data_IF_961760405376
#
_entry.id   IF_961760405376
#
_cell.length_a   1.000
_cell.length_b   1.000
_cell.length_c   1.000
_cell.angle_alpha   90.00
_cell.angle_beta   90.00
_cell.angle_gamma   90.00
#
_symmetry.space_group_name_H-M   'P 1'
#
loop_
_entity.id
_entity.type
_entity.pdbx_description
1 polymer ?
#
# COMPACT_ATOMS: atom_id res chain seq x y z
N UNK A 1 35.96 7.85 6.70
CA UNK A 1 36.53 6.75 7.12
C UNK A 1 36.96 7.13 8.86
N UNK A 2 35.60 7.56 9.88
CA UNK A 2 35.93 7.70 11.58
C UNK A 2 34.12 7.57 11.90
N UNK A 3 34.13 5.81 12.08
CA UNK A 3 34.49 5.68 13.57
C UNK A 3 34.01 5.71 14.60
N UNK A 4 32.64 5.52 14.91
CA UNK A 4 32.26 5.21 16.32
C UNK A 4 31.30 3.88 16.52
N UNK A 5 31.83 3.25 17.31
CA UNK A 5 31.07 1.69 17.94
C UNK A 5 30.82 2.01 19.34
N UNK A 6 29.87 1.26 19.80
CA UNK A 6 29.21 0.63 21.20
C UNK A 6 28.09 1.80 21.77
N UNK A 7 27.23 1.02 21.67
CA UNK A 7 26.83 0.68 22.85
C UNK A 7 25.27 -0.11 23.03
N UNK A 8 25.21 -1.26 23.51
CA UNK A 8 24.30 -2.64 23.60
C UNK A 8 23.97 -1.68 25.20
N UNK A 9 22.01 -1.84 25.15
CA UNK A 9 21.39 -1.48 26.10
C UNK A 9 20.30 -2.40 25.91
N UNK A 10 20.04 -3.47 26.61
CA UNK A 10 19.29 -4.60 26.47
C UNK A 10 18.35 -3.90 27.86
N UNK A 11 17.44 -4.09 27.86
CA UNK A 11 16.57 -3.35 29.02
C UNK A 11 15.01 -4.30 28.92
N UNK A 12 15.39 -5.05 29.97
CA UNK A 12 14.01 -5.86 29.74
C UNK A 12 13.21 -5.74 31.42
N UNK A 13 11.84 -5.14 31.01
CA UNK A 13 10.54 -5.40 32.31
C UNK A 13 9.82 -6.11 32.10
N UNK A 14 9.35 -7.36 33.07
CA UNK A 14 8.59 -7.98 32.35
C UNK A 14 6.80 -7.71 33.12
N UNK A 15 6.09 -8.81 33.05
CA UNK A 15 4.38 -9.09 33.48
C UNK A 15 3.64 -8.45 34.84
N UNK A 16 2.33 -7.85 34.13
CA UNK A 16 1.54 -8.79 35.03
C UNK A 16 0.17 -7.41 34.90
N UNK A 17 -1.26 -7.83 34.56
CA UNK A 17 -2.23 -8.81 34.44
C UNK A 17 -3.54 -8.95 34.29
N UNK A 18 -4.13 -9.60 33.68
CA UNK A 18 -5.76 -10.40 33.80
C UNK A 18 -6.66 -9.46 33.84
N UNK A 19 -7.20 -9.30 32.49
CA UNK A 19 -8.47 -9.41 32.44
C UNK A 19 -9.21 -10.53 31.77
N UNK A 20 -9.81 -11.97 32.54
CA UNK A 20 -10.29 -12.41 32.08
C UNK A 20 -11.69 -12.09 31.90
N UNK A 21 -12.75 -12.57 30.82
CA UNK A 21 -13.99 -12.97 30.52
C UNK A 21 -14.12 -14.00 29.19
N UNK A 22 -14.93 -14.93 29.00
CA UNK A 22 -15.97 -15.89 28.45
C UNK A 22 -15.32 -16.14 27.16
N UNK A 23 -15.32 -17.30 26.94
CA UNK A 23 -15.30 -17.99 25.50
C UNK A 23 -16.29 -18.34 24.73
N UNK A 24 -16.50 -17.33 24.02
CA UNK A 24 -17.53 -17.54 22.90
C UNK A 24 -17.35 -18.65 21.56
N UNK A 25 -17.77 -19.54 21.36
CA UNK A 25 -17.66 -20.23 20.40
C UNK A 25 -17.48 -19.47 19.20
N UNK A 26 -16.79 -20.20 18.13
CA UNK A 26 -16.60 -19.93 16.94
C UNK A 26 -18.00 -19.87 15.82
N UNK A 27 -17.86 -18.85 15.60
CA UNK A 27 -18.74 -18.80 13.91
C UNK A 27 -17.51 -18.66 12.71
N UNK A 28 -17.53 -20.19 12.72
CA UNK A 28 -16.46 -20.09 11.46
C UNK A 28 -17.29 -19.75 10.32
N UNK A 29 -16.36 -18.57 9.53
CA UNK A 29 -16.79 -17.83 8.35
C UNK A 29 -16.05 -16.42 8.23
N UNK A 30 -14.75 -16.28 8.81
CA UNK A 30 -14.05 -15.37 7.95
C UNK A 30 -12.55 -15.56 7.61
N UNK A 31 -12.34 -15.68 6.93
CA UNK A 31 -11.08 -16.53 5.74
C UNK A 31 -10.29 -14.65 6.24
N UNK A 32 -9.13 -14.65 6.76
CA UNK A 32 -7.92 -13.73 6.74
C UNK A 32 -8.05 -11.98 6.43
N UNK A 33 -8.79 -11.53 7.31
CA UNK A 33 -8.95 -9.85 6.98
C UNK A 33 -8.25 -9.72 8.66
N UNK A 34 -7.31 -10.18 9.54
CA UNK A 34 -6.50 -9.88 10.89
C UNK A 34 -5.31 -9.14 10.48
N UNK A 35 -4.69 -8.50 9.51
CA UNK A 35 -2.99 -8.66 9.50
C UNK A 35 -3.31 -6.99 8.60
N UNK A 36 -4.17 -6.23 8.33
CA UNK A 36 -4.27 -4.63 7.96
C UNK A 36 -4.58 -3.78 9.51
N UNK A 37 -3.86 -4.04 10.08
CA UNK A 37 -3.99 -2.56 11.89
C UNK A 37 -4.27 -1.53 10.63
N UNK A 38 -5.55 -0.58 10.88
CA UNK A 38 -5.73 0.26 10.19
C UNK A 38 -5.55 1.21 10.05
N UNK A 39 -4.28 1.45 8.90
CA UNK A 39 -3.23 2.69 8.95
C UNK A 39 -3.71 3.27 8.27
N UNK A 40 -3.66 4.40 8.74
CA UNK A 40 -3.65 5.92 8.70
C UNK A 40 -3.43 6.26 7.27
N UNK A 41 -4.26 7.41 6.49
CA UNK A 41 -3.36 7.91 5.17
C UNK A 41 -1.77 8.13 5.06
N UNK A 42 -1.35 8.50 5.64
CA UNK A 42 -0.46 9.50 6.10
C UNK A 42 0.68 7.72 5.96
N UNK A 43 0.02 6.81 7.02
CA UNK A 43 1.08 5.78 7.19
C UNK A 43 1.24 4.78 5.93
N UNK A 44 -0.07 4.78 5.41
CA UNK A 44 0.08 3.98 3.95
C UNK A 44 0.35 5.09 2.96
N UNK A 45 0.59 5.98 2.62
CA UNK A 45 1.60 6.56 2.06
C UNK A 45 3.12 6.53 2.33
N UNK A 46 3.63 6.26 3.33
CA UNK A 46 4.66 6.34 4.09
C UNK A 46 5.15 4.91 3.51
N UNK A 47 4.37 4.18 3.96
CA UNK A 47 5.19 2.73 3.06
C UNK A 47 5.17 2.36 1.67
N UNK A 48 3.94 3.09 1.26
CA UNK A 48 4.26 2.79 -0.18
C UNK A 48 5.60 3.19 -0.62
N UNK A 49 5.73 4.64 -0.20
CA UNK A 49 7.00 5.74 -0.76
C UNK A 49 8.30 4.43 -0.10
N UNK A 50 8.01 4.06 0.87
CA UNK A 50 9.68 3.11 1.50
C UNK A 50 9.97 1.79 0.89
N UNK A 51 8.57 1.31 0.39
CA UNK A 51 8.54 0.27 -0.74
C UNK A 51 9.34 0.81 -1.73
N UNK A 52 8.77 1.60 -2.66
CA UNK A 52 9.31 2.48 -3.97
C UNK A 52 10.99 3.02 -4.17
N UNK A 53 11.22 3.28 -2.96
CA UNK A 53 12.14 3.90 -2.52
C UNK A 53 13.30 2.76 -2.63
N UNK A 54 13.20 1.77 -1.66
CA UNK A 54 13.85 0.63 -1.47
C UNK A 54 13.93 -0.47 -2.81
N UNK A 55 12.99 -0.29 -3.82
CA UNK A 55 12.43 -1.12 -5.00
C UNK A 55 13.19 -0.10 -6.35
N UNK A 56 13.41 0.96 -6.45
CA UNK A 56 14.06 1.68 -7.43
C UNK A 56 15.05 2.69 -6.97
N UNK A 57 15.67 2.38 -5.36
CA UNK A 57 16.54 3.59 -4.75
C UNK A 57 16.45 4.76 -4.84
N UNK A 58 15.42 5.40 -4.74
CA UNK A 58 15.04 6.67 -4.77
C UNK A 58 15.95 7.32 -4.05
N UNK A 59 16.07 8.70 -4.01
CA UNK A 59 16.79 9.82 -3.48
C UNK A 59 15.82 10.22 -2.29
N UNK A 60 16.19 10.75 -1.26
CA UNK A 60 15.57 11.41 -0.15
C UNK A 60 14.28 12.57 -0.89
N UNK A 61 14.69 13.61 -1.63
CA UNK A 61 13.45 14.28 -1.97
C UNK A 61 12.61 13.69 -3.29
N UNK A 62 12.71 12.70 -3.88
CA UNK A 62 12.47 12.00 -5.06
C UNK A 62 11.13 10.92 -3.70
N UNK A 63 11.71 10.28 -3.00
CA UNK A 63 11.13 9.54 -1.88
C UNK A 63 9.72 10.82 -1.38
N UNK A 64 10.29 11.93 -0.38
CA UNK A 64 8.75 12.47 -0.67
C UNK A 64 8.19 12.70 -1.53
N UNK A 65 8.40 13.31 -2.31
CA UNK A 65 7.63 13.83 -3.71
C UNK A 65 6.65 12.42 -3.68
N UNK A 66 7.34 11.21 -3.58
CA UNK A 66 6.35 10.30 -3.73
C UNK A 66 5.48 9.78 -3.21
N UNK A 67 5.53 9.73 -1.26
CA UNK A 67 4.83 10.32 -0.15
C UNK A 67 3.91 11.10 -0.71
N UNK A 68 4.18 11.94 -0.69
CA UNK A 68 2.84 13.11 -0.90
C UNK A 68 1.79 12.64 -2.40
N UNK A 69 2.34 12.37 -3.61
CA UNK A 69 1.93 11.56 -4.63
C UNK A 69 0.88 10.67 -4.09
N UNK A 70 1.16 9.65 -3.33
CA UNK A 70 0.48 8.14 -3.00
C UNK A 70 -0.49 8.67 -1.78
N UNK A 71 -0.44 9.82 -0.64
CA UNK A 71 -1.18 10.52 0.18
C UNK A 71 -2.37 11.40 -0.66
N UNK A 72 -2.26 11.89 -1.19
CA UNK A 72 -2.88 12.67 -2.56
C UNK A 72 -3.71 11.59 -3.01
N UNK A 73 -3.33 10.53 -3.60
CA UNK A 73 -4.35 9.50 -4.36
C UNK A 73 -4.95 8.94 -3.19
N UNK A 74 -4.12 8.40 -1.91
CA UNK A 74 -5.38 7.81 -0.81
C UNK A 74 -6.39 8.76 -0.30
N UNK A 75 -6.42 10.16 -0.43
CA UNK A 75 -7.46 11.06 0.52
C UNK A 75 -8.61 10.97 -0.87
N UNK A 76 -8.10 11.47 -2.22
CA UNK A 76 -9.14 11.18 -3.35
C UNK A 76 -9.51 10.04 -2.98
N UNK A 77 -9.41 9.09 -3.36
CA UNK A 77 -10.17 7.78 -3.00
C UNK A 77 -10.76 7.59 -1.87
N UNK A 78 -10.53 8.12 -1.08
CA UNK A 78 -10.89 7.99 0.48
C UNK A 78 -12.72 9.17 0.42
N UNK A 79 -12.33 10.42 -0.13
CA UNK A 79 -13.03 11.25 -0.95
C UNK A 79 -14.58 10.67 -2.04
N UNK A 80 -14.21 9.63 -2.78
CA UNK A 80 -15.01 8.78 -3.60
C UNK A 80 -15.56 7.58 -2.69
N UNK A 81 -15.03 6.75 -1.70
CA UNK A 81 -15.87 5.96 -0.99
C UNK A 81 -16.88 5.95 -0.14
N UNK A 82 -17.11 7.01 0.03
CA UNK A 82 -19.04 7.65 0.80
C UNK A 82 -19.76 7.45 0.16
N UNK A 83 -20.25 6.65 -0.99
CA UNK A 83 -21.04 6.00 -1.54
C UNK A 83 -21.35 4.52 -1.48
N UNK A 84 -22.02 4.11 -0.04
CA UNK A 84 -22.72 2.72 -0.36
C UNK A 84 -23.71 2.35 -0.69
N UNK A 85 -23.55 1.49 -2.16
CA UNK A 85 -25.58 1.23 -2.73
C UNK A 85 -24.93 0.97 -4.07
N UNK A 86 -26.01 -0.07 -4.11
CA UNK A 86 -26.11 -0.86 -5.37
C UNK A 86 -25.22 -0.21 -6.58
N UNK A 87 -23.89 -0.66 -7.10
CA UNK A 87 -23.67 -0.31 -8.12
C UNK A 87 -23.65 -0.98 -9.71
N UNK A 88 -24.91 0.05 -10.27
CA UNK A 88 -25.58 -0.47 -11.41
C UNK A 88 -24.88 -1.09 -12.67
N UNK A 89 -24.99 -2.17 -13.44
CA UNK A 89 -24.12 -2.13 -14.05
C UNK A 89 -23.35 -0.83 -15.07
N UNK A 90 -23.86 -0.46 -15.37
CA UNK A 90 -23.76 1.15 -16.08
C UNK A 90 -22.61 1.90 -14.92
N UNK A 91 -22.52 1.84 -13.87
CA UNK A 91 -21.46 2.55 -13.19
C UNK A 91 -20.67 1.59 -12.95
N UNK A 92 -20.68 0.52 -12.74
CA UNK A 92 -19.61 -0.79 -13.23
C UNK A 92 -18.48 -0.11 -14.00
N UNK A 93 -19.24 0.21 -15.21
CA UNK A 93 -18.16 0.55 -16.59
C UNK A 93 -17.71 2.28 -16.32
N UNK A 94 -18.42 3.17 -15.92
CA UNK A 94 -18.22 4.24 -15.17
C UNK A 94 -17.03 4.21 -14.28
N UNK A 95 -16.90 3.55 -13.45
CA UNK A 95 -16.06 3.63 -12.06
C UNK A 95 -14.91 2.82 -12.59
N UNK A 96 -14.70 1.84 -13.38
CA UNK A 96 -13.52 1.37 -14.41
C UNK A 96 -12.73 2.01 -15.35
N UNK A 97 -13.59 3.77 -15.61
CA UNK A 97 -12.66 4.21 -16.73
C UNK A 97 -11.97 5.34 -15.60
N UNK A 98 -12.84 5.49 -14.66
CA UNK A 98 -12.65 6.73 -13.69
C UNK A 98 -11.02 6.27 -12.75
N UNK A 99 -11.00 4.82 -12.60
CA UNK A 99 -10.07 3.74 -12.09
C UNK A 99 -8.54 3.91 -13.24
N UNK A 100 -9.11 3.80 -14.44
CA UNK A 100 -8.20 4.21 -15.50
C UNK A 100 -7.33 4.70 -15.46
N UNK A 101 -8.08 5.97 -15.47
CA UNK A 101 -8.04 7.41 -15.57
C UNK A 101 -7.06 8.12 -14.24
N UNK A 102 -7.31 7.99 -12.88
CA UNK A 102 -6.82 8.05 -12.24
C UNK A 102 -5.48 7.08 -11.98
N UNK A 103 -5.23 5.77 -12.43
CA UNK A 103 -3.95 5.01 -12.72
C UNK A 103 -2.99 5.65 -13.69
N UNK A 104 -3.56 6.37 -14.89
CA UNK A 104 -2.82 7.12 -16.13
C UNK A 104 -2.09 8.19 -15.56
N UNK A 105 -2.85 9.09 -14.56
CA UNK A 105 -2.72 10.71 -14.04
C UNK A 105 -1.48 10.17 -12.99
N UNK A 106 -1.72 9.00 -12.18
CA UNK A 106 -0.43 9.13 -11.42
C UNK A 106 0.66 8.71 -12.05
N UNK A 107 0.53 7.68 -13.12
CA UNK A 107 1.65 7.04 -13.64
C UNK A 107 2.58 8.45 -14.32
N UNK A 108 1.58 9.10 -14.76
CA UNK A 108 2.14 10.46 -15.28
C UNK A 108 3.01 11.63 -14.38
N UNK A 109 2.58 11.71 -13.07
CA UNK A 109 2.85 12.29 -12.26
C UNK A 109 4.05 11.39 -11.66
N UNK A 110 4.50 10.45 -11.71
CA UNK A 110 5.29 9.35 -11.09
C UNK A 110 6.67 9.54 -11.58
N UNK A 111 6.49 9.71 -13.70
CA UNK A 111 7.12 9.51 -14.79
C UNK A 111 7.65 11.00 -14.22
N UNK A 112 7.33 12.36 -14.05
CA UNK A 112 7.82 13.44 -13.74
C UNK A 112 8.90 13.11 -12.38
N UNK A 113 8.83 12.37 -11.27
CA UNK A 113 9.43 12.42 -10.40
C UNK A 113 10.93 11.53 -10.39
N UNK A 114 10.62 10.49 -11.23
CA UNK A 114 11.77 9.48 -10.82
C UNK A 114 12.33 9.90 -12.78
N UNK A 115 13.93 8.98 -12.37
CA UNK A 115 14.48 9.18 -13.31
C UNK A 115 14.04 8.34 -14.25
N UNK A 116 14.51 8.09 -15.78
CA UNK A 116 13.90 7.27 -17.12
C UNK A 116 14.44 5.71 -16.71
N UNK A 117 15.57 5.46 -16.34
CA UNK A 117 16.12 3.98 -15.58
C UNK A 117 14.92 3.29 -14.70
N UNK A 118 14.33 4.08 -13.27
CA UNK A 118 13.55 4.07 -12.26
C UNK A 118 12.55 3.98 -12.50
N UNK A 119 11.72 4.73 -13.63
CA UNK A 119 10.28 4.66 -14.28
C UNK A 119 10.43 3.36 -15.26
N UNK A 120 11.57 2.70 -15.85
CA UNK A 120 11.65 1.57 -16.70
C UNK A 120 11.47 0.77 -15.89
N UNK A 121 12.77 0.48 -14.11
CA UNK A 121 11.97 -0.50 -13.64
C UNK A 121 10.71 -0.72 -13.17
N UNK A 122 10.49 0.46 -12.56
CA UNK A 122 8.85 0.73 -12.04
C UNK A 122 7.87 -0.11 -12.87
N UNK A 123 8.07 0.67 -14.51
CA UNK A 123 7.11 -0.32 -15.50
C UNK A 123 7.40 -1.85 -15.36
N UNK A 124 8.33 -2.48 -15.49
CA UNK A 124 8.03 -3.77 -15.78
C UNK A 124 8.03 -4.48 -14.24
N UNK A 125 8.58 -3.81 -13.26
CA UNK A 125 7.79 -4.42 -11.82
C UNK A 125 6.02 -4.29 -11.96
N UNK A 126 5.46 -3.34 -12.73
CA UNK A 126 3.71 -3.37 -13.16
C UNK A 126 3.50 -4.34 -13.56
N UNK A 127 4.30 -4.94 -14.77
CA UNK A 127 4.11 -6.06 -16.02
C UNK A 127 3.86 -7.41 -14.62
N UNK A 128 5.54 -7.61 -14.54
CA UNK A 128 5.12 -9.08 -13.36
C UNK A 128 3.95 -8.64 -12.49
N UNK A 129 3.61 -7.98 -11.59
CA UNK A 129 2.38 -8.14 -10.85
C UNK A 129 1.63 -8.22 -11.55
N UNK A 130 1.17 -7.75 -12.07
CA UNK A 130 0.30 -8.71 -13.82
C UNK A 130 0.23 -10.12 -13.86
N UNK A 131 1.28 -10.08 -14.95
CA UNK A 131 1.59 -11.40 -14.77
C UNK A 131 1.31 -12.69 -13.65
N UNK A 132 2.06 -12.21 -12.58
CA UNK A 132 1.73 -12.98 -11.45
C UNK A 132 -0.07 -13.12 -10.92
N UNK A 133 -0.59 -12.01 -10.92
CA UNK A 133 -1.96 -12.25 -10.83
C UNK A 133 -2.81 -12.34 -11.36
N UNK A 134 -2.59 -12.80 -12.74
CA UNK A 134 -2.94 -13.24 -13.86
C UNK A 134 -2.83 -14.84 -13.54
N UNK A 135 -1.72 -15.24 -13.68
CA UNK A 135 -1.27 -16.59 -13.13
C UNK A 135 -2.31 -17.27 -11.86
N UNK A 136 -2.38 -16.76 -10.57
CA UNK A 136 -3.00 -16.65 -9.70
C UNK A 136 -4.63 -16.94 -9.81
N UNK A 137 -4.54 -16.05 -10.65
CA UNK A 137 -6.60 -16.22 -11.05
C UNK A 137 -6.63 -17.87 -12.07
N UNK A 138 -5.40 -18.07 -13.18
CA UNK A 138 -5.79 -19.39 -14.06
C UNK A 138 -5.58 -20.32 -12.80
N UNK A 139 -4.95 -20.66 -11.94
CA UNK A 139 -4.36 -21.84 -11.66
C UNK A 139 -5.52 -21.72 -10.28
N UNK A 140 -6.71 -20.89 -9.99
CA UNK A 140 -7.62 -20.73 -8.93
C UNK A 140 -9.21 -20.74 -9.52
N UNK A 141 -8.97 -21.32 -11.09
CA UNK A 141 -10.58 -21.23 -12.08
C UNK A 141 -10.20 -22.41 -12.12
#
# INVERSE_FOLDING_TARGET
MKKLLILLAAFSISAAASAQTAPVKAARGQHQKAHNKDLTPEQRADRAAQKLTKSLSLSAAQSQQVRQLHLARIQQQQARKVQPGTVAKADRKARHQAMKGQRTQYDAQLKQILSADQYTKYAQMQVDKKAKHQAKRQAKG
#
